data_IF_706168854688
#
_entry.id   IF_706168854688
#
_cell.length_a   1.000
_cell.length_b   1.000
_cell.length_c   1.000
_cell.angle_alpha   90.00
_cell.angle_beta   90.00
_cell.angle_gamma   90.00
#
_symmetry.space_group_name_H-M   'P 1'
#
loop_
_entity.id
_entity.type
_entity.pdbx_description
1 polymer ?
#
# COMPACT_ATOMS: atom_id res chain seq x y z
N UNK A 1 24.12 46.82 -24.04
CA UNK A 1 25.74 46.44 -22.99
C UNK A 1 25.56 45.61 -22.29
N UNK A 2 26.71 44.70 -22.09
CA UNK A 2 27.31 44.08 -21.08
C UNK A 2 26.27 42.72 -20.38
N UNK A 3 26.36 41.77 -20.12
CA UNK A 3 27.43 40.65 -19.71
C UNK A 3 27.95 40.41 -18.48
N UNK A 4 27.66 39.09 -18.17
CA UNK A 4 27.94 38.75 -16.82
C UNK A 4 27.20 38.43 -15.70
N UNK A 5 26.72 37.72 -14.63
CA UNK A 5 27.13 36.75 -14.55
C UNK A 5 25.94 35.22 -14.85
N UNK A 6 26.58 34.18 -15.10
CA UNK A 6 26.90 32.84 -15.46
C UNK A 6 26.82 31.86 -14.24
N UNK A 7 25.99 31.28 -13.30
CA UNK A 7 26.21 30.36 -12.54
C UNK A 7 25.66 29.21 -12.75
N UNK A 8 26.40 28.40 -13.90
CA UNK A 8 25.99 26.75 -13.52
C UNK A 8 25.93 26.23 -12.13
N UNK A 9 24.56 25.79 -12.20
CA UNK A 9 23.90 24.93 -11.60
C UNK A 9 23.75 23.61 -12.57
N UNK A 10 24.51 23.03 -12.85
CA UNK A 10 25.21 21.55 -13.68
C UNK A 10 24.05 20.66 -12.51
N UNK A 11 22.93 20.63 -13.26
CA UNK A 11 21.57 19.35 -12.33
C UNK A 11 22.98 18.21 -12.69
N UNK A 12 23.12 17.89 -11.61
CA UNK A 12 23.97 16.12 -12.03
C UNK A 12 22.96 14.88 -12.12
N UNK A 13 22.88 14.38 -13.25
CA UNK A 13 22.04 13.30 -13.37
C UNK A 13 22.60 12.53 -12.37
N UNK A 14 21.74 12.07 -11.59
CA UNK A 14 21.87 10.70 -10.69
C UNK A 14 21.64 9.77 -11.04
N UNK A 15 23.00 9.64 -12.39
CA UNK A 15 23.83 8.46 -12.50
C UNK A 15 23.52 7.11 -11.27
N UNK A 16 23.13 6.52 -11.10
CA UNK A 16 23.32 5.21 -10.16
C UNK A 16 24.71 5.28 -10.10
N UNK A 17 25.56 5.76 -9.20
CA UNK A 17 26.78 5.69 -9.29
C UNK A 17 27.19 4.01 -8.87
N UNK A 18 28.14 3.21 -9.65
CA UNK A 18 28.19 2.15 -10.04
C UNK A 18 29.67 2.23 -8.87
N UNK A 19 29.52 1.55 -8.03
CA UNK A 19 30.45 1.39 -6.96
C UNK A 19 31.94 1.43 -7.32
N UNK A 20 33.04 1.59 -6.95
CA UNK A 20 34.17 1.01 -7.23
C UNK A 20 34.54 -0.37 -6.63
N UNK A 21 33.67 -0.49 -5.71
CA UNK A 21 33.72 -2.45 -5.54
C UNK A 21 32.62 -2.72 -6.45
N UNK A 22 31.80 -2.76 -7.22
CA UNK A 22 30.72 -3.17 -7.95
C UNK A 22 31.87 -3.31 -9.64
N UNK A 23 32.33 -2.62 -10.51
CA UNK A 23 33.54 -2.32 -10.80
C UNK A 23 34.73 -3.27 -10.84
N UNK A 24 35.46 -3.27 -9.97
CA UNK A 24 36.35 -4.06 -9.09
C UNK A 24 35.81 -5.40 -9.25
N UNK A 25 34.71 -5.96 -8.57
CA UNK A 25 34.44 -7.43 -8.64
C UNK A 25 33.80 -7.70 -9.99
N UNK A 26 33.59 -6.68 -10.69
CA UNK A 26 32.68 -7.39 -11.88
C UNK A 26 33.77 -7.42 -13.26
N UNK A 27 35.39 -6.78 -12.94
CA UNK A 27 36.30 -6.99 -13.59
C UNK A 27 36.95 -8.20 -13.08
N UNK A 28 37.16 -8.61 -12.44
CA UNK A 28 37.43 -9.78 -11.22
C UNK A 28 36.67 -11.04 -11.83
N UNK A 29 35.61 -11.14 -11.73
CA UNK A 29 34.49 -11.61 -12.10
C UNK A 29 34.87 -12.29 -13.68
N UNK A 30 35.11 -11.11 -14.45
CA UNK A 30 35.38 -11.29 -16.10
C UNK A 30 36.97 -11.87 -16.78
N UNK A 31 37.63 -11.68 -15.43
CA UNK A 31 39.56 -12.18 -15.55
C UNK A 31 39.31 -13.98 -15.25
N UNK A 32 38.07 -13.57 -14.18
CA UNK A 32 37.81 -15.49 -13.71
C UNK A 32 37.67 -16.21 -14.89
N UNK A 33 35.99 -15.49 -15.29
CA UNK A 33 35.81 -16.29 -16.39
C UNK A 33 36.32 -16.55 -17.53
N UNK A 34 37.53 -15.76 -18.21
CA UNK A 34 38.22 -15.99 -19.22
C UNK A 34 39.18 -16.69 -18.95
N UNK A 35 39.71 -16.41 -17.83
CA UNK A 35 41.14 -17.38 -17.22
C UNK A 35 40.66 -18.76 -17.65
N UNK A 36 39.25 -19.62 -16.79
CA UNK A 36 38.57 -20.55 -16.75
C UNK A 36 38.33 -20.76 -18.76
N UNK A 37 37.88 -20.43 -19.61
CA UNK A 37 37.79 -20.88 -20.48
C UNK A 37 38.77 -20.93 -21.11
N UNK A 38 39.82 -20.37 -21.47
CA UNK A 38 41.64 -20.19 -21.69
C UNK A 38 41.89 -21.67 -21.78
N UNK A 39 42.13 -21.37 -19.97
CA UNK A 39 42.19 -23.30 -19.39
C UNK A 39 41.79 -24.63 -20.00
N UNK A 40 40.33 -24.45 -20.24
CA UNK A 40 39.21 -25.44 -20.84
C UNK A 40 40.23 -25.37 -22.58
N UNK A 41 40.22 -24.18 -23.36
CA UNK A 41 40.71 -24.33 -24.46
C UNK A 41 42.30 -25.18 -24.91
N UNK A 42 43.10 -24.86 -23.93
CA UNK A 42 43.97 -25.14 -23.55
C UNK A 42 44.44 -26.55 -23.34
N UNK A 43 43.39 -27.27 -22.70
CA UNK A 43 43.24 -28.73 -21.89
C UNK A 43 42.80 -29.70 -23.48
N UNK A 44 41.59 -28.80 -24.07
CA UNK A 44 41.12 -29.57 -25.31
C UNK A 44 42.94 -29.50 -26.43
N UNK A 45 43.65 -28.83 -26.49
CA UNK A 45 44.37 -28.57 -27.70
C UNK A 45 45.66 -29.38 -27.36
N UNK A 46 45.61 -29.71 -25.50
CA UNK A 46 47.11 -29.91 -25.18
C UNK A 46 46.69 -31.89 -25.42
N UNK A 47 45.23 -32.32 -24.92
CA UNK A 47 44.48 -33.76 -25.41
C UNK A 47 45.03 -33.89 -27.09
N UNK A 48 44.70 -32.77 -28.09
CA UNK A 48 44.79 -33.07 -29.54
C UNK A 48 46.38 -33.09 -29.85
N UNK A 49 47.19 -32.71 -28.98
CA UNK A 49 48.48 -32.98 -29.29
C UNK A 49 49.39 -33.86 -28.82
N UNK A 50 48.70 -34.60 -28.18
CA UNK A 50 48.95 -35.75 -27.35
C UNK A 50 49.83 -35.40 -26.05
N UNK A 51 49.99 -34.49 -25.11
CA UNK A 51 50.50 -34.29 -24.19
C UNK A 51 49.45 -34.48 -23.23
N UNK A 52 49.91 -35.57 -22.18
CA UNK A 52 49.20 -35.99 -20.95
C UNK A 52 49.05 -35.28 -19.84
N UNK A 53 50.64 -34.86 -19.72
CA UNK A 53 50.85 -33.84 -18.32
C UNK A 53 50.84 -32.61 -18.48
N UNK A 54 50.22 -31.59 -19.67
CA UNK A 54 49.69 -30.50 -19.91
C UNK A 54 48.42 -30.52 -19.72
N UNK A 55 47.59 -31.86 -20.60
CA UNK A 55 46.71 -31.90 -20.40
C UNK A 55 45.74 -32.50 -19.31
N UNK A 56 46.29 -32.93 -18.47
CA UNK A 56 46.16 -33.13 -17.14
C UNK A 56 46.25 -31.75 -16.12
N UNK A 57 47.47 -30.92 -15.99
CA UNK A 57 47.64 -30.14 -15.33
C UNK A 57 46.76 -29.14 -15.20
N UNK A 58 46.08 -28.39 -16.99
CA UNK A 58 45.28 -27.58 -17.15
C UNK A 58 43.66 -28.01 -16.58
N UNK A 59 43.57 -29.40 -17.09
CA UNK A 59 42.04 -29.78 -16.89
C UNK A 59 41.97 -29.29 -14.91
N UNK A 60 43.28 -29.89 -14.01
CA UNK A 60 43.20 -29.55 -12.81
C UNK A 60 42.69 -28.39 -12.32
N UNK A 61 43.54 -26.99 -13.40
CA UNK A 61 43.76 -25.78 -13.01
C UNK A 61 42.52 -24.82 -13.62
N UNK A 62 41.41 -25.77 -14.71
CA UNK A 62 40.24 -25.18 -14.99
C UNK A 62 38.99 -25.73 -13.83
N UNK A 63 39.60 -26.66 -13.19
CA UNK A 63 37.95 -27.05 -12.31
C UNK A 63 38.89 -26.33 -11.17
N UNK A 64 39.75 -25.58 -10.74
CA UNK A 64 39.97 -24.81 -9.71
C UNK A 64 38.92 -23.44 -9.59
N UNK A 65 39.09 -22.92 -11.32
CA UNK A 65 38.81 -22.02 -12.08
C UNK A 65 37.08 -21.73 -11.44
N UNK A 66 36.76 -23.17 -12.20
CA UNK A 66 34.96 -23.51 -12.37
C UNK A 66 34.69 -23.35 -9.92
N UNK A 67 35.28 -23.53 -9.71
CA UNK A 67 34.92 -23.09 -8.04
C UNK A 67 35.18 -22.02 -7.82
N UNK A 68 36.09 -20.98 -8.08
CA UNK A 68 36.48 -19.55 -8.28
C UNK A 68 35.30 -19.03 -8.85
N UNK A 69 34.61 -19.27 -9.78
CA UNK A 69 33.43 -18.99 -10.51
C UNK A 69 32.35 -19.06 -9.66
N UNK A 70 32.11 -20.13 -9.56
CA UNK A 70 31.44 -20.73 -8.52
C UNK A 70 31.07 -19.66 -7.27
N UNK A 71 32.17 -19.25 -6.15
CA UNK A 71 32.26 -18.66 -5.10
C UNK A 71 32.37 -17.33 -5.40
N UNK A 72 32.64 -16.93 -6.27
CA UNK A 72 33.17 -15.11 -6.14
C UNK A 72 32.21 -14.61 -7.42
N UNK A 73 31.74 -15.32 -8.72
CA UNK A 73 31.32 -14.94 -9.31
C UNK A 73 29.59 -15.02 -9.33
N UNK A 74 28.81 -15.96 -9.24
CA UNK A 74 27.57 -16.37 -9.51
C UNK A 74 27.42 -15.71 -8.27
N UNK A 75 27.20 -15.57 -6.79
CA UNK A 75 26.76 -15.06 -5.67
C UNK A 75 25.99 -13.76 -5.65
N UNK A 76 27.25 -12.85 -6.43
CA UNK A 76 26.61 -11.32 -6.75
C UNK A 76 25.99 -11.54 -8.32
N UNK A 77 26.28 -11.93 -8.66
CA UNK A 77 25.05 -11.85 -10.76
C UNK A 77 24.16 -12.16 -9.97
N UNK A 78 23.78 -13.34 -9.28
CA UNK A 78 22.27 -14.11 -8.61
C UNK A 78 22.03 -12.86 -7.48
N UNK A 79 22.71 -12.01 -6.50
CA UNK A 79 21.70 -11.40 -6.16
C UNK A 79 21.14 -9.71 -7.03
N UNK A 80 22.13 -9.32 -7.88
CA UNK A 80 22.04 -8.54 -8.68
C UNK A 80 20.72 -8.56 -10.13
N UNK A 81 20.87 -9.65 -10.15
CA UNK A 81 20.09 -10.18 -11.19
C UNK A 81 18.74 -10.49 -10.70
N UNK A 82 18.77 -11.06 -9.25
CA UNK A 82 17.34 -11.21 -8.03
C UNK A 82 16.44 -9.70 -8.18
N UNK A 83 17.72 -8.90 -8.05
CA UNK A 83 17.27 -7.50 -7.70
C UNK A 83 16.29 -6.69 -8.53
N UNK A 84 17.36 -6.95 -9.49
CA UNK A 84 16.58 -6.12 -11.15
C UNK A 84 15.73 -7.65 -11.31
N UNK A 85 15.57 -8.94 -11.34
CA UNK A 85 13.73 -9.95 -11.33
C UNK A 85 12.61 -8.93 -10.28
N UNK A 86 12.90 -8.68 -10.02
CA UNK A 86 11.98 -8.38 -8.48
C UNK A 86 11.76 -6.98 -8.59
N UNK A 87 12.13 -6.12 -9.60
CA UNK A 87 11.30 -4.59 -10.21
C UNK A 87 10.22 -5.00 -11.16
N UNK A 88 10.36 -6.67 -11.59
CA UNK A 88 9.80 -7.61 -12.88
C UNK A 88 8.40 -7.71 -11.96
N UNK A 89 7.58 -7.38 -12.20
CA UNK A 89 6.07 -8.16 -11.39
C UNK A 89 5.74 -9.56 -12.12
N UNK A 90 6.92 -10.52 -11.75
CA UNK A 90 6.67 -11.38 -12.38
C UNK A 90 4.92 -12.22 -11.86
N UNK A 91 4.44 -12.95 -12.54
CA UNK A 91 3.31 -13.70 -11.89
C UNK A 91 3.26 -15.08 -11.10
N UNK A 92 4.74 -15.55 -10.98
CA UNK A 92 5.88 -16.42 -10.18
C UNK A 92 7.33 -15.92 -9.74
N UNK A 93 7.56 -15.79 -8.62
CA UNK A 93 8.73 -15.78 -8.29
C UNK A 93 8.71 -16.98 -7.29
N UNK A 94 10.49 -17.50 -7.32
CA UNK A 94 10.97 -18.79 -6.87
C UNK A 94 11.44 -17.51 -5.50
N UNK A 95 11.00 -18.63 -3.98
CA UNK A 95 11.28 -18.48 -2.87
C UNK A 95 12.91 -18.60 -2.69
N UNK A 96 13.21 -17.99 -1.38
CA UNK A 96 14.49 -18.56 -0.76
C UNK A 96 14.31 -19.96 -0.64
N UNK A 97 12.92 -20.99 0.13
CA UNK A 97 13.09 -22.38 0.32
C UNK A 97 12.68 -22.95 -1.18
N UNK A 98 12.35 -21.90 -2.39
CA UNK A 98 12.18 -23.37 -3.70
C UNK A 98 14.09 -23.32 -4.35
N UNK A 99 14.17 -22.19 -3.84
CA UNK A 99 16.08 -22.02 -4.57
C UNK A 99 16.62 -23.44 -3.81
N UNK A 100 16.52 -23.25 -2.53
CA UNK A 100 17.39 -24.52 -1.56
C UNK A 100 16.80 -25.69 -2.27
N UNK A 101 15.68 -26.07 -2.54
CA UNK A 101 14.92 -27.21 -2.75
C UNK A 101 15.15 -27.50 -4.66
N UNK A 102 15.50 -26.53 -5.17
CA UNK A 102 15.63 -26.68 -6.39
C UNK A 102 17.31 -27.20 -6.22
N UNK A 103 18.15 -26.69 -5.24
CA UNK A 103 19.60 -27.27 -5.11
C UNK A 103 19.60 -28.52 -4.50
N UNK A 104 18.79 -28.83 -4.20
CA UNK A 104 18.70 -30.73 -3.48
C UNK A 104 18.26 -31.82 -5.03
N UNK A 105 17.28 -30.69 -5.59
CA UNK A 105 16.25 -31.48 -7.08
C UNK A 105 17.77 -31.83 -7.67
N UNK A 106 18.80 -30.87 -7.91
CA UNK A 106 20.29 -31.16 -9.21
C UNK A 106 21.41 -32.10 -7.77
N UNK A 107 21.62 -32.00 -6.66
CA UNK A 107 21.99 -32.92 -6.11
C UNK A 107 21.78 -33.93 -6.08
N UNK A 108 20.62 -34.79 -5.63
CA UNK A 108 20.07 -35.78 -5.51
C UNK A 108 19.82 -36.52 -7.13
N UNK A 109 19.62 -35.26 -8.07
CA UNK A 109 19.13 -35.21 -9.69
C UNK A 109 21.17 -36.49 -10.28
N UNK A 110 22.29 -35.75 -10.22
CA UNK A 110 23.37 -35.95 -10.09
C UNK A 110 23.87 -37.51 -9.57
N UNK A 111 23.84 -37.56 -8.15
CA UNK A 111 24.10 -38.85 -7.16
C UNK A 111 23.34 -39.98 -7.75
N UNK A 112 21.91 -39.85 -8.43
CA UNK A 112 20.78 -40.64 -8.88
C UNK A 112 21.75 -41.32 -10.43
N UNK A 113 22.01 -40.14 -11.27
CA UNK A 113 22.34 -40.36 -12.86
C UNK A 113 23.82 -40.76 -12.34
N UNK A 114 24.74 -40.60 -11.53
CA UNK A 114 25.92 -40.95 -11.81
C UNK A 114 26.34 -42.49 -11.02
N UNK A 115 25.20 -43.06 -9.59
CA UNK A 115 25.07 -43.80 -9.19
C UNK A 115 24.53 -45.12 -9.35
N UNK A 116 23.41 -44.76 -10.63
CA UNK A 116 22.59 -45.89 -11.60
C UNK A 116 21.49 -46.17 -10.30
N UNK A 117 21.24 -45.85 -9.21
CA UNK A 117 20.55 -46.14 -7.91
C UNK A 117 19.06 -45.91 -8.33
N UNK A 118 18.38 -47.22 -8.14
CA UNK A 118 16.04 -46.61 -8.33
C UNK A 118 16.31 -46.15 -7.36
N UNK A 119 16.71 -46.01 -6.00
CA UNK A 119 16.20 -45.61 -4.78
C UNK A 119 16.18 -44.21 -5.04
N UNK A 120 17.36 -43.69 -5.49
CA UNK A 120 17.73 -42.08 -6.23
C UNK A 120 16.71 -41.51 -6.99
N UNK A 121 16.28 -42.52 -8.14
CA UNK A 121 15.37 -41.83 -8.85
C UNK A 121 14.36 -41.90 -8.16
N UNK A 122 13.93 -42.67 -7.78
CA UNK A 122 12.32 -42.94 -7.00
C UNK A 122 11.91 -41.11 -6.08
N UNK A 123 13.45 -41.47 -5.49
CA UNK A 123 13.14 -39.54 -4.16
C UNK A 123 13.52 -39.04 -5.27
N UNK A 124 14.28 -38.47 -6.31
CA UNK A 124 13.87 -37.69 -7.66
C UNK A 124 12.43 -37.58 -8.29
N UNK A 125 12.12 -38.26 -8.50
CA UNK A 125 10.52 -38.51 -8.83
C UNK A 125 10.01 -37.75 -7.68
N UNK A 126 9.89 -37.98 -6.51
CA UNK A 126 8.97 -37.28 -5.41
C UNK A 126 9.62 -35.77 -5.52
N UNK A 127 10.36 -35.83 -5.75
CA UNK A 127 10.98 -34.23 -5.34
C UNK A 127 9.90 -33.58 -6.92
N UNK A 128 10.63 -33.81 -7.75
CA UNK A 128 10.48 -33.29 -9.12
C UNK A 128 8.50 -32.86 -9.24
N UNK A 129 7.73 -34.25 -8.85
CA UNK A 129 6.38 -34.38 -8.28
C UNK A 129 5.69 -33.31 -7.12
N UNK A 130 6.41 -32.90 -6.50
CA UNK A 130 6.33 -31.99 -5.17
C UNK A 130 6.58 -30.56 -5.62
N UNK A 131 7.62 -30.20 -6.72
CA UNK A 131 7.65 -29.04 -7.43
C UNK A 131 6.28 -28.87 -8.50
N UNK A 132 6.33 -29.98 -9.09
CA UNK A 132 4.85 -29.77 -10.39
C UNK A 132 3.58 -29.48 -9.41
N UNK A 133 3.23 -30.50 -8.44
CA UNK A 133 2.12 -29.87 -7.68
C UNK A 133 2.04 -28.74 -7.03
N UNK A 134 3.04 -28.21 -6.63
CA UNK A 134 3.26 -27.03 -6.11
C UNK A 134 2.68 -25.65 -6.98
N UNK A 135 3.37 -25.94 -8.21
CA UNK A 135 2.68 -25.19 -9.38
C UNK A 135 1.86 -25.12 -9.65
N UNK A 136 0.87 -26.46 -10.11
CA UNK A 136 -0.42 -26.26 -10.17
C UNK A 136 -1.36 -26.30 -9.46
N UNK A 137 -1.26 -26.95 -7.49
CA UNK A 137 -2.12 -25.97 -6.57
C UNK A 137 -2.62 -24.58 -6.46
N UNK A 138 -0.80 -23.84 -6.16
CA UNK A 138 -0.36 -22.70 -6.16
C UNK A 138 -1.67 -21.79 -7.76
N UNK A 139 -1.30 -22.13 -8.51
CA UNK A 139 -1.93 -21.44 -9.54
C UNK A 139 -3.68 -21.76 -9.64
N UNK A 140 -4.08 -23.00 -9.21
CA UNK A 140 -5.60 -23.61 -9.06
C UNK A 140 -6.05 -22.24 -7.95
N UNK A 141 -5.16 -22.34 -6.91
CA UNK A 141 -5.60 -21.92 -5.32
C UNK A 141 -6.02 -20.12 -5.77
N UNK A 142 -5.42 -19.48 -6.75
CA UNK A 142 -5.78 -18.07 -7.06
C UNK A 142 -7.13 -17.91 -7.78
N UNK A 143 -7.65 -19.01 -8.83
CA UNK A 143 -8.48 -18.77 -9.91
C UNK A 143 -9.92 -18.96 -9.23
N UNK A 144 -10.70 -17.92 -9.59
CA UNK A 144 -12.31 -18.04 -9.65
C UNK A 144 -12.23 -17.14 -8.29
N UNK A 145 -11.17 -16.26 -7.85
CA UNK A 145 -11.54 -15.89 -6.65
C UNK A 145 -12.25 -14.56 -6.78
N UNK A 146 -12.72 -13.36 -5.82
CA UNK A 146 -13.15 -12.47 -6.25
C UNK A 146 -13.19 -11.55 -5.12
N UNK A 147 -12.52 -10.38 -4.48
CA UNK A 147 -12.20 -9.55 -3.63
C UNK A 147 -13.15 -8.48 -3.41
N UNK A 148 -13.97 -8.58 -2.24
CA UNK A 148 -14.92 -7.03 -1.82
C UNK A 148 -14.44 -6.85 -0.41
N UNK A 149 -14.65 -5.48 -0.58
CA UNK A 149 -14.27 -4.53 0.55
C UNK A 149 -15.84 -3.22 0.93
N UNK A 150 -15.77 -3.40 2.23
CA UNK A 150 -17.25 -3.20 3.01
C UNK A 150 -16.47 -1.92 3.70
N UNK A 151 -16.64 -0.69 2.96
CA UNK A 151 -16.35 0.18 3.99
C UNK A 151 -17.23 1.05 4.96
N UNK A 152 -16.84 1.66 5.82
CA UNK A 152 -18.15 2.19 6.72
C UNK A 152 -18.69 3.29 6.13
N UNK A 153 -19.46 3.57 6.43
CA UNK A 153 -20.13 5.25 5.89
C UNK A 153 -19.46 6.61 5.80
N UNK A 154 -18.82 6.52 6.82
CA UNK A 154 -18.05 7.74 7.24
C UNK A 154 -16.91 7.60 7.91
N UNK A 155 -15.59 7.58 6.54
CA UNK A 155 -14.49 7.73 7.31
C UNK A 155 -13.42 8.66 7.21
N UNK A 156 -13.17 9.19 9.05
CA UNK A 156 -12.01 10.44 8.70
C UNK A 156 -10.79 10.33 8.63
N UNK A 157 -10.36 11.68 8.83
CA UNK A 157 -8.46 11.58 8.54
C UNK A 157 -7.87 11.12 10.07
N UNK A 158 -6.85 10.60 10.30
CA UNK A 158 -6.12 10.20 11.31
C UNK A 158 -7.04 9.53 12.21
N UNK A 159 -8.02 9.14 12.19
CA UNK A 159 -8.66 7.80 12.84
C UNK A 159 -8.56 6.41 12.22
N UNK A 160 -8.56 5.52 13.57
CA UNK A 160 -7.67 4.15 13.06
C UNK A 160 -9.40 3.77 11.97
N UNK A 161 -9.66 3.31 11.23
CA UNK A 161 -11.01 2.84 10.28
C UNK A 161 -10.55 1.58 10.29
N UNK A 162 -11.68 0.68 10.62
CA UNK A 162 -11.47 -0.49 10.23
C UNK A 162 -12.97 -0.62 9.51
N UNK A 163 -12.68 -1.77 8.48
CA UNK A 163 -13.54 -1.98 7.22
C UNK A 163 -13.02 -3.89 6.79
N UNK A 164 -14.11 -4.50 6.55
CA UNK A 164 -13.80 -5.84 5.98
C UNK A 164 -13.66 -5.84 5.20
N UNK A 165 -13.13 -7.02 4.50
CA UNK A 165 -12.36 -7.70 3.46
C UNK A 165 -12.67 -9.32 2.98
N UNK A 166 -13.61 -9.02 1.94
CA UNK A 166 -14.16 -10.53 1.93
C UNK A 166 -13.81 -11.10 0.65
N UNK A 167 -13.30 -12.55 0.98
CA UNK A 167 -12.77 -13.02 -0.62
C UNK A 167 -13.73 -14.31 -0.24
N UNK A 168 -14.26 -14.17 -1.92
CA UNK A 168 -15.55 -15.23 -2.19
C UNK A 168 -15.17 -16.18 -3.18
N UNK A 169 -14.49 -17.24 -2.96
CA UNK A 169 -14.50 -18.74 -3.78
C UNK A 169 -15.33 -19.08 -4.32
N UNK A 170 -15.58 -19.12 -6.04
CA UNK A 170 -16.17 -19.51 -7.17
C UNK A 170 -15.96 -20.59 -7.51
N UNK A 171 -14.97 -21.27 -7.10
CA UNK A 171 -14.63 -22.58 -7.35
C UNK A 171 -15.96 -23.53 -6.97
N UNK A 172 -16.07 -24.76 -8.22
CA UNK A 172 -16.72 -25.83 -7.36
C UNK A 172 -16.62 -26.80 -6.31
N UNK A 173 -15.12 -27.44 -6.79
CA UNK A 173 -14.30 -28.04 -6.08
C UNK A 173 -13.85 -28.34 -5.03
N UNK A 174 -12.45 -27.04 -5.33
CA UNK A 174 -11.46 -27.04 -4.39
C UNK A 174 -11.65 -25.67 -3.31
N UNK A 175 -11.17 -25.71 -2.01
CA UNK A 175 -10.84 -24.68 -1.45
C UNK A 175 -10.00 -23.59 -1.83
N UNK A 176 -9.97 -22.57 -1.25
CA UNK A 176 -8.29 -21.95 -1.18
C UNK A 176 -7.80 -21.52 0.34
N UNK A 177 -5.93 -21.77 0.32
CA UNK A 177 -5.45 -21.79 1.45
C UNK A 177 -4.27 -20.71 1.20
N UNK A 178 -3.85 -20.19 2.57
CA UNK A 178 -2.77 -19.49 2.97
C UNK A 178 -3.00 -18.09 0.91
N UNK A 179 -4.33 -17.48 1.39
CA UNK A 179 -4.38 -15.91 0.21
C UNK A 179 -4.06 -14.60 0.82
N UNK A 180 -3.28 -13.97 0.60
CA UNK A 180 -2.63 -13.32 0.99
C UNK A 180 -2.83 -11.90 -0.06
N UNK A 181 -4.57 -11.11 0.15
CA UNK A 181 -4.63 -9.78 -0.52
C UNK A 181 -3.97 -8.80 -0.37
N UNK A 182 -3.73 -8.33 -1.31
CA UNK A 182 -2.94 -6.94 -1.17
C UNK A 182 -3.80 -6.13 -2.27
N UNK A 183 -3.60 -4.13 -1.69
CA UNK A 183 -3.82 -3.33 -2.74
C UNK A 183 -2.62 -2.82 -3.34
N UNK A 184 -2.72 -2.30 -5.01
CA UNK A 184 -1.80 -2.46 -5.58
C UNK A 184 -1.99 -0.79 -5.68
N UNK A 185 -1.88 0.47 -5.62
CA UNK A 185 -1.89 2.10 -6.04
C UNK A 185 -0.21 2.59 -6.37
N UNK A 186 -0.36 3.27 -7.37
CA UNK A 186 0.57 4.23 -8.30
C UNK A 186 1.33 4.80 -6.56
N UNK A 187 2.51 5.17 -6.69
CA UNK A 187 3.13 6.43 -5.33
C UNK A 187 2.58 7.38 -5.46
N UNK A 188 1.30 7.71 -6.38
CA UNK A 188 1.00 9.02 -6.46
C UNK A 188 -0.44 8.77 -5.89
N UNK A 189 -0.97 7.79 -6.24
CA UNK A 189 -2.21 7.42 -6.32
C UNK A 189 -2.57 6.28 -4.17
N UNK A 190 -1.65 6.67 -3.61
CA UNK A 190 -1.58 5.52 -2.48
C UNK A 190 -3.13 6.10 -1.46
N UNK A 191 -3.90 4.78 -1.63
CA UNK A 191 -5.62 5.51 -1.38
C UNK A 191 -5.72 5.98 0.09
N UNK A 192 -3.88 5.41 0.53
CA UNK A 192 -3.96 5.65 2.29
C UNK A 192 -3.39 6.78 2.69
N UNK A 193 -2.73 7.19 2.23
CA UNK A 193 -1.86 8.72 1.79
C UNK A 193 -0.72 8.94 2.34
N UNK A 194 0.64 7.90 1.71
CA UNK A 194 1.54 7.96 2.18
C UNK A 194 2.32 9.09 1.91
N UNK A 195 3.43 9.12 2.00
CA UNK A 195 4.28 10.51 1.30
C UNK A 195 4.17 10.48 0.28
N UNK A 196 3.95 11.30 -0.43
CA UNK A 196 4.32 11.82 -1.85
C UNK A 196 5.74 11.90 -2.10
N UNK A 197 6.17 10.82 -2.93
CA UNK A 197 7.77 10.67 -3.43
C UNK A 197 7.33 11.16 -4.72
N UNK A 198 8.06 12.25 -5.08
CA UNK A 198 8.27 12.93 -6.45
C UNK A 198 9.22 12.24 -7.32
N UNK A 199 8.45 11.45 -8.05
CA UNK A 199 9.05 10.43 -8.86
C UNK A 199 9.62 11.18 -10.21
N UNK A 200 10.61 11.39 -10.91
CA UNK A 200 11.32 12.09 -11.96
C UNK A 200 10.67 10.53 -12.88
N UNK A 201 9.92 12.00 -13.46
CA UNK A 201 9.47 10.42 -14.57
C UNK A 201 10.98 9.78 -15.50
N UNK A 202 11.00 8.80 -15.74
CA UNK A 202 11.74 8.32 -16.82
C UNK A 202 11.93 8.83 -18.00
N UNK A 203 12.63 8.99 -18.99
CA UNK A 203 12.55 9.28 -20.30
C UNK A 203 11.57 8.69 -20.93
N UNK A 204 11.09 8.69 -22.07
CA UNK A 204 9.64 8.63 -22.67
C UNK A 204 10.88 6.75 -23.46
N UNK A 205 11.87 6.81 -23.93
CA UNK A 205 12.68 6.26 -24.29
C UNK A 205 12.57 4.80 -23.31
N UNK A 206 12.88 4.35 -21.88
CA UNK A 206 12.51 3.83 -21.51
C UNK A 206 11.14 3.71 -20.26
N UNK A 207 10.52 4.88 -20.19
CA UNK A 207 9.50 4.31 -19.66
C UNK A 207 8.45 3.17 -20.35
N UNK A 208 8.59 2.44 -21.12
CA UNK A 208 7.86 1.37 -21.77
C UNK A 208 8.46 0.11 -21.00
N UNK A 209 9.49 -0.02 -20.62
CA UNK A 209 10.18 -0.49 -20.14
C UNK A 209 10.10 -0.78 -18.01
N UNK A 210 10.33 0.31 -17.68
CA UNK A 210 10.57 0.59 -16.52
C UNK A 210 8.62 1.10 -15.79
N UNK A 211 7.79 -0.31 -15.70
CA UNK A 211 6.69 0.22 -15.09
C UNK A 211 6.99 1.00 -13.54
N UNK A 212 6.63 2.06 -13.07
CA UNK A 212 6.21 3.08 -12.36
C UNK A 212 6.42 1.98 -11.23
N UNK A 213 7.35 2.60 -9.94
CA UNK A 213 6.88 1.71 -8.67
C UNK A 213 5.34 2.15 -8.18
N UNK A 214 4.95 0.87 -7.39
CA UNK A 214 4.01 0.74 -6.94
C UNK A 214 3.63 0.53 -5.19
N UNK A 215 3.11 0.59 -4.84
CA UNK A 215 2.63 0.58 -3.02
C UNK A 215 2.12 -0.56 -2.91
N UNK A 216 2.27 -1.54 -2.56
CA UNK A 216 1.92 -2.30 -2.24
C UNK A 216 1.39 -2.33 -0.45
N UNK A 217 0.04 -2.84 -0.07
CA UNK A 217 -0.63 -2.46 1.13
C UNK A 217 -1.18 -4.02 1.53
N UNK A 218 -0.90 -4.71 2.53
CA UNK A 218 -1.59 -5.83 3.08
C UNK A 218 -2.80 -5.52 3.72
N UNK A 219 -4.16 -5.78 3.21
CA UNK A 219 -5.44 -5.98 3.66
C UNK A 219 -6.02 -7.06 4.10
N UNK A 220 -5.44 -8.25 3.95
CA UNK A 220 -6.20 -9.50 4.32
C UNK A 220 -5.23 -10.55 4.27
N UNK A 221 -5.27 -11.16 5.00
CA UNK A 221 -5.13 -12.69 4.78
C UNK A 221 -5.64 -13.94 5.01
N UNK A 222 -6.06 -14.39 4.26
CA UNK A 222 -7.09 -15.25 4.54
C UNK A 222 -6.37 -17.22 4.23
N UNK A 223 -6.25 -17.73 5.63
CA UNK A 223 -5.36 -18.99 6.03
C UNK A 223 -6.59 -20.09 5.29
N UNK A 224 -8.01 -20.04 5.20
CA UNK A 224 -8.84 -21.45 4.44
C UNK A 224 -9.66 -20.11 3.92
N UNK A 225 -10.66 -20.25 2.88
CA UNK A 225 -11.85 -20.21 2.03
C UNK A 225 -12.13 -21.23 1.41
N UNK A 226 -13.23 -21.31 2.26
CA UNK A 226 -13.86 -22.63 1.44
C UNK A 226 -14.81 -22.67 -0.02
N UNK A 227 -14.74 -23.68 -0.75
CA UNK A 227 -15.52 -23.55 -1.91
C UNK A 227 -17.49 -23.02 -1.82
N UNK A 228 -17.11 -22.06 -2.71
CA UNK A 228 -18.48 -21.82 -3.47
C UNK A 228 -18.94 -20.86 -1.76
N UNK A 229 -18.08 -20.61 -0.75
CA UNK A 229 -18.28 -19.57 0.09
C UNK A 229 -17.75 -18.34 0.44
N UNK A 230 -17.66 -17.57 1.52
CA UNK A 230 -16.94 -16.06 1.42
C UNK A 230 -16.41 -16.11 3.03
N UNK A 231 -15.03 -15.76 2.79
CA UNK A 231 -14.58 -15.28 4.08
C UNK A 231 -14.26 -14.06 4.34
N UNK A 232 -14.50 -13.73 5.55
CA UNK A 232 -14.55 -12.33 5.77
C UNK A 232 -13.37 -11.90 6.92
N UNK A 233 -12.41 -11.04 7.02
CA UNK A 233 -11.64 -10.45 8.00
C UNK A 233 -11.91 -8.82 7.85
N UNK A 234 -11.58 -8.94 8.67
CA UNK A 234 -11.91 -7.48 9.91
C UNK A 234 -10.40 -6.86 9.32
N UNK A 235 -10.19 -5.99 8.94
CA UNK A 235 -8.61 -4.67 8.94
C UNK A 235 -8.86 -3.28 9.14
N UNK A 236 -7.74 -2.90 9.83
CA UNK A 236 -7.93 -1.58 10.46
C UNK A 236 -6.76 -1.07 9.22
N UNK A 237 -7.01 0.36 8.95
CA UNK A 237 -6.38 1.20 8.55
C UNK A 237 -6.45 3.03 9.03
N UNK A 238 -5.65 3.55 8.99
CA UNK A 238 -6.02 5.00 9.30
C UNK A 238 -5.59 5.67 8.01
N UNK A 239 -6.04 6.73 7.28
CA UNK A 239 -6.36 7.48 6.33
C UNK A 239 -5.37 8.67 6.73
N UNK A 240 -4.72 9.34 6.09
CA UNK A 240 -3.71 10.69 6.31
C UNK A 240 -4.10 11.72 5.79
N UNK A 241 -4.80 11.49 4.56
CA UNK A 241 -5.55 12.55 3.43
C UNK A 241 -6.88 12.16 3.38
N UNK A 242 -7.65 13.35 3.30
CA UNK A 242 -8.92 13.70 3.51
C UNK A 242 -8.99 13.44 1.68
N UNK A 243 -10.56 13.48 1.51
CA UNK A 243 -11.03 13.62 -0.18
C UNK A 243 -11.43 12.28 -0.77
N UNK A 244 -11.57 12.32 -2.32
CA UNK A 244 -11.42 11.15 -2.86
C UNK A 244 -10.88 9.91 -3.10
N UNK A 245 -10.53 8.89 -2.65
CA UNK A 245 -9.64 8.03 -3.07
C UNK A 245 -10.26 6.51 -4.13
N UNK A 246 -9.63 6.03 -5.28
CA UNK A 246 -10.08 5.72 -5.78
C UNK A 246 -9.33 4.05 -5.73
N UNK A 247 -9.58 3.00 -5.46
CA UNK A 247 -9.10 1.60 -5.14
C UNK A 247 -9.54 0.99 -6.53
N UNK A 248 -8.38 0.75 -7.15
CA UNK A 248 -8.26 -0.16 -8.74
C UNK A 248 -8.10 -1.57 -8.80
N UNK A 249 -7.20 -1.67 -8.14
CA UNK A 249 -6.00 -2.87 -8.32
C UNK A 249 -5.77 -3.72 -7.00
N UNK A 250 -6.15 -4.53 -7.20
CA UNK A 250 -5.95 -5.63 -6.10
C UNK A 250 -5.13 -6.84 -6.60
N UNK A 251 -4.29 -7.03 -5.56
CA UNK A 251 -3.27 -8.71 -5.97
C UNK A 251 -3.53 -9.47 -5.20
N UNK A 252 -3.67 -10.70 -5.35
CA UNK A 252 -3.99 -12.33 -4.40
C UNK A 252 -2.56 -12.46 -4.92
N UNK A 253 -1.81 -12.77 -3.60
CA UNK A 253 -0.60 -13.80 -3.62
C UNK A 253 -0.92 -14.81 -2.69
N UNK A 254 -0.29 -15.80 -3.24
CA UNK A 254 -0.01 -17.04 -2.45
C UNK A 254 1.54 -18.42 -2.38
N UNK A 255 1.68 -19.09 -1.30
CA UNK A 255 2.83 -19.72 -1.46
C UNK A 255 2.17 -20.69 -0.95
N UNK A 256 0.79 -21.52 -1.30
CA UNK A 256 0.15 -22.44 -1.25
C UNK A 256 0.60 -23.82 -1.58
N UNK A 257 1.01 -24.90 -1.94
CA UNK A 257 1.28 -25.76 -0.42
C UNK A 257 2.39 -25.52 0.55
N UNK A 258 3.76 -25.80 -0.80
CA UNK A 258 4.89 -25.81 -0.04
C UNK A 258 5.78 -25.13 0.32
N UNK A 259 5.30 -23.39 -0.32
CA UNK A 259 6.19 -22.28 -0.34
C UNK A 259 7.77 -22.17 -1.33
N UNK A 260 7.56 -23.30 -2.32
CA UNK A 260 8.58 -23.32 -3.23
C UNK A 260 8.37 -22.06 -4.13
N UNK A 261 7.09 -21.49 -4.54
CA UNK A 261 6.81 -20.60 -5.55
C UNK A 261 5.79 -19.46 -4.47
N UNK A 262 6.13 -18.00 -4.82
CA UNK A 262 5.20 -17.24 -4.92
C UNK A 262 4.20 -16.91 -5.84
N UNK A 263 3.16 -17.45 -6.01
CA UNK A 263 2.56 -16.69 -7.31
C UNK A 263 1.48 -15.97 -6.96
N UNK A 264 1.48 -14.99 -7.68
CA UNK A 264 0.97 -14.02 -7.90
C UNK A 264 -0.84 -13.62 -9.04
N UNK A 265 -1.52 -13.20 -8.44
CA UNK A 265 -2.71 -12.67 -9.45
C UNK A 265 -3.48 -11.48 -9.13
N UNK A 266 -3.35 -10.69 -10.47
CA UNK A 266 -4.15 -9.40 -10.06
C UNK A 266 -5.82 -9.85 -10.65
N UNK A 267 -6.39 -9.16 -10.21
CA UNK A 267 -8.05 -9.14 -10.04
C UNK A 267 -8.20 -7.31 -10.29
N UNK A 268 -8.77 -7.83 -11.71
CA UNK A 268 -9.47 -6.42 -11.76
C UNK A 268 -10.94 -5.92 -11.83
N UNK A 269 -10.66 -5.43 -10.66
CA UNK A 269 -12.09 -4.98 -10.16
C UNK A 269 -12.49 -3.29 -10.12
N UNK A 270 -14.12 -3.19 -10.50
CA UNK A 270 -14.76 -2.29 -10.76
C UNK A 270 -13.88 -1.12 -9.36
N UNK A 271 -13.98 -0.05 -10.46
CA UNK A 271 -13.05 1.27 -9.65
C UNK A 271 -14.17 1.31 -8.34
N UNK A 272 -13.50 1.23 -7.22
CA UNK A 272 -14.32 1.63 -5.74
C UNK A 272 -13.94 2.94 -5.60
N UNK A 273 -14.70 4.35 -5.52
CA UNK A 273 -14.50 5.36 -4.75
C UNK A 273 -14.44 5.06 -3.00
N UNK A 274 -13.60 5.42 -2.25
CA UNK A 274 -13.82 5.87 -0.92
C UNK A 274 -13.43 7.10 -0.88
N UNK A 275 -14.75 7.79 0.25
CA UNK A 275 -14.50 9.59 1.05
C UNK A 275 -13.69 9.18 2.20
N UNK A 276 -12.92 10.16 2.39
CA UNK A 276 -12.77 10.04 3.87
C UNK A 276 -13.04 11.91 3.66
N UNK A 277 -13.42 11.88 5.15
CA UNK A 277 -14.06 12.89 5.72
C UNK A 277 -12.83 14.00 6.48
N UNK A 278 -12.79 15.10 6.33
CA UNK A 278 -12.05 15.50 7.53
C UNK A 278 -12.27 14.95 8.95
N UNK A 279 -11.04 15.34 10.02
CA UNK A 279 -10.90 14.88 11.45
C UNK A 279 -12.17 15.51 12.04
N UNK A 280 -12.58 14.94 12.99
CA UNK A 280 -13.69 15.22 13.68
C UNK A 280 -13.46 15.99 14.98
N UNK A 281 -13.76 17.35 15.13
CA UNK A 281 -13.11 18.14 16.14
C UNK A 281 -14.53 18.31 17.19
N UNK A 282 -13.61 18.50 18.14
CA UNK A 282 -14.92 18.59 19.21
C UNK A 282 -15.25 20.40 19.00
N UNK A 283 -16.77 20.32 18.74
CA UNK A 283 -17.04 21.52 18.64
C UNK A 283 -17.56 22.56 19.83
N UNK A 284 -17.46 21.94 20.77
CA UNK A 284 -17.89 22.22 22.48
C UNK A 284 -16.79 23.34 22.93
N UNK A 285 -15.69 23.14 22.26
CA UNK A 285 -14.31 23.67 22.81
C UNK A 285 -14.76 25.75 22.31
N UNK A 286 -15.51 25.07 21.21
CA UNK A 286 -15.67 26.49 20.18
C UNK A 286 -16.97 27.25 20.29
N UNK A 287 -17.99 26.28 20.88
CA UNK A 287 -19.05 27.06 21.25
C UNK A 287 -18.96 27.86 22.87
N UNK A 288 -19.96 28.66 22.59
CA UNK A 288 -19.80 29.72 24.30
C UNK A 288 -19.93 29.01 25.04
N UNK A 289 -19.41 28.67 26.50
CA UNK A 289 -20.04 28.32 27.50
C UNK A 289 -21.20 27.99 27.84
N UNK A 290 -21.96 29.53 27.53
CA UNK A 290 -23.36 29.76 27.55
C UNK A 290 -24.62 29.12 26.69
N UNK A 291 -23.84 28.09 26.07
CA UNK A 291 -25.17 27.45 25.04
C UNK A 291 -26.32 26.87 26.01
N UNK A 292 -25.87 26.20 26.83
CA UNK A 292 -26.62 25.79 28.01
C UNK A 292 -27.47 26.25 28.41
N UNK A 293 -27.11 27.96 28.68
CA UNK A 293 -28.36 28.89 29.16
C UNK A 293 -29.22 29.40 28.21
N UNK A 294 -29.47 28.49 26.84
CA UNK A 294 -30.55 29.18 25.89
C UNK A 294 -32.06 28.93 26.48
N UNK A 295 -32.32 30.29 26.96
CA UNK A 295 -34.05 30.23 27.98
C UNK A 295 -33.79 30.50 29.18
N UNK A 296 -32.59 30.49 29.84
CA UNK A 296 -32.68 30.32 31.29
C UNK A 296 -31.99 32.01 31.78
N UNK A 297 -31.82 32.97 31.07
CA UNK A 297 -31.89 34.11 31.98
C UNK A 297 -32.66 35.00 31.21
N UNK A 298 -33.62 35.44 32.01
CA UNK A 298 -34.88 36.32 31.55
C UNK A 298 -34.05 37.49 31.45
N UNK A 299 -34.60 38.25 29.62
CA UNK A 299 -33.89 39.62 29.37
C UNK A 299 -34.90 40.59 30.68
N UNK A 300 -33.76 41.19 31.71
CA UNK A 300 -35.12 42.55 31.53
C UNK A 300 -35.30 43.47 31.52
N UNK A 301 -35.04 43.59 29.81
CA UNK A 301 -35.08 44.73 28.70
C UNK A 301 -36.77 44.55 28.27
N UNK A 302 -37.66 45.22 28.55
CA UNK A 302 -39.36 45.07 27.93
C UNK A 302 -39.06 44.70 26.06
N UNK A 303 -40.02 43.48 26.11
CA UNK A 303 -40.29 43.32 24.76
C UNK A 303 -41.80 42.29 24.17
N UNK A 304 -41.36 41.88 23.19
CA UNK A 304 -42.49 41.14 22.86
C UNK A 304 -42.17 39.76 23.21
N UNK A 305 -41.58 39.14 24.23
CA UNK A 305 -41.99 37.68 24.40
C UNK A 305 -43.01 37.15 24.89
N UNK A 306 -42.66 36.02 25.84
CA UNK A 306 -43.71 35.25 26.41
C UNK A 306 -43.73 35.44 27.81
N UNK A 307 -43.06 36.18 28.70
CA UNK A 307 -42.82 35.95 29.70
C UNK A 307 -43.50 37.82 30.30
N UNK A 308 -43.74 37.18 31.45
CA UNK A 308 -44.46 38.67 32.23
C UNK A 308 -43.43 39.11 32.52
N UNK A 309 -43.18 40.61 32.53
CA UNK A 309 -41.90 41.41 33.22
C UNK A 309 -42.68 42.01 34.36
N UNK A 310 -43.35 43.00 34.03
CA UNK A 310 -44.49 43.86 34.87
C UNK A 310 -45.92 43.99 34.44
N UNK A 311 -46.60 44.22 35.57
CA UNK A 311 -47.75 45.29 35.84
C UNK A 311 -47.75 46.25 35.80
N UNK A 312 -48.46 47.82 34.67
CA UNK A 312 -48.12 49.16 34.93
C UNK A 312 -49.49 49.42 34.38
N UNK A 313 -49.91 50.92 34.58
CA UNK A 313 -50.81 51.50 34.33
C UNK A 313 -50.86 51.70 32.84
N UNK A 314 -52.19 51.31 32.39
CA UNK A 314 -52.12 51.91 30.69
C UNK A 314 -51.72 52.96 30.50
N UNK A 315 -51.23 52.90 29.60
CA UNK A 315 -50.39 54.22 28.82
C UNK A 315 -50.92 54.36 26.94
N UNK A 316 -51.29 55.68 26.26
CA UNK A 316 -52.43 55.42 25.11
C UNK A 316 -51.44 54.80 24.14
N UNK A 317 -50.12 55.16 24.45
CA UNK A 317 -49.91 53.93 23.10
C UNK A 317 -49.48 52.90 23.11
N UNK A 318 -50.43 51.73 24.40
CA UNK A 318 -50.13 50.78 24.64
C UNK A 318 -51.31 50.13 23.63
N UNK A 319 -50.59 48.84 23.42
CA UNK A 319 -51.95 47.72 22.73
C UNK A 319 -52.82 47.52 23.82
N UNK A 320 -54.15 47.67 23.37
CA UNK A 320 -55.22 46.92 24.42
C UNK A 320 -55.45 45.55 24.53
N UNK A 321 -54.83 44.76 23.52
CA UNK A 321 -54.63 43.03 23.57
C UNK A 321 -53.73 43.01 25.13
N UNK A 322 -53.02 43.76 25.35
CA UNK A 322 -52.67 43.68 26.40
C UNK A 322 -53.21 43.92 28.23
N UNK A 323 -53.91 44.35 27.69
CA UNK A 323 -54.88 44.58 29.20
C UNK A 323 -55.06 43.54 30.27
N UNK A 324 -54.95 43.32 31.30
CA UNK A 324 -55.44 42.68 32.29
C UNK A 324 -56.68 42.87 32.92
N UNK A 325 -57.72 42.65 32.58
CA UNK A 325 -58.95 42.95 32.36
C UNK A 325 -58.80 42.27 33.99
N UNK A 326 -58.21 41.30 34.47
CA UNK A 326 -58.13 40.71 35.78
C UNK A 326 -57.79 41.63 37.00
N UNK A 327 -56.63 41.82 36.94
CA UNK A 327 -55.87 42.76 37.45
C UNK A 327 -57.07 44.51 37.40
N UNK A 328 -57.34 44.70 36.37
CA UNK A 328 -58.12 46.05 35.91
C UNK A 328 -59.12 45.76 37.07
N UNK A 329 -59.96 44.64 36.92
CA UNK A 329 -61.74 44.38 37.71
C UNK A 329 -61.15 44.95 39.06
N UNK A 330 -59.91 44.52 39.60
CA UNK A 330 -59.43 44.90 40.86
C UNK A 330 -59.07 46.18 41.78
N UNK A 331 -58.76 46.51 40.38
CA UNK A 331 -57.81 48.38 41.26
C UNK A 331 -58.42 48.85 40.73
N UNK A 332 -59.52 48.86 40.14
CA UNK A 332 -60.23 49.77 38.93
C UNK A 332 -59.89 50.92 37.93
N UNK A 333 -58.32 50.47 38.06
CA UNK A 333 -57.57 51.33 36.59
C UNK A 333 -57.23 50.40 36.18
N UNK A 334 -56.87 50.78 34.62
CA UNK A 334 -56.75 49.85 33.05
C UNK A 334 -55.06 49.42 33.89
N UNK A 335 -54.95 48.09 33.56
CA UNK A 335 -53.27 47.46 33.70
C UNK A 335 -53.41 47.05 33.06
N UNK A 336 -51.89 47.15 32.54
CA UNK A 336 -51.24 46.52 31.38
C UNK A 336 -50.16 45.56 31.50
N UNK A 337 -50.25 44.34 30.79
CA UNK A 337 -48.70 43.44 31.10
C UNK A 337 -48.09 43.98 30.23
N UNK A 338 -46.91 44.31 30.53
CA UNK A 338 -45.44 43.90 29.99
C UNK A 338 -44.72 42.86 29.95
N UNK A 339 -44.15 42.50 28.61
CA UNK A 339 -43.53 41.21 28.48
C UNK A 339 -41.72 41.63 28.72
N UNK A 340 -41.23 40.30 28.63
CA UNK A 340 -39.98 40.24 28.66
C UNK A 340 -39.48 40.28 27.01
N UNK A 341 -38.22 40.69 26.89
CA UNK A 341 -37.60 40.57 25.13
C UNK A 341 -37.19 38.98 25.32
N UNK A 342 -37.55 38.72 24.07
CA UNK A 342 -36.92 37.27 23.96
C UNK A 342 -35.51 37.34 23.19
N UNK A 343 -34.23 36.92 23.65
CA UNK A 343 -32.60 37.09 23.35
C UNK A 343 -32.70 35.64 22.54
N UNK A 344 -33.01 35.91 21.66
CA UNK A 344 -32.78 34.60 20.09
C UNK A 344 -31.43 34.83 19.64
N UNK A 345 -30.51 34.34 20.30
CA UNK A 345 -29.02 33.86 19.84
C UNK A 345 -29.05 33.73 18.78
N UNK A 346 -28.63 34.24 17.78
CA UNK A 346 -28.65 33.70 16.47
C UNK A 346 -26.43 33.56 16.24
N UNK A 347 -26.72 32.24 15.62
CA UNK A 347 -24.64 31.71 15.64
C UNK A 347 -25.15 31.59 13.84
N UNK A 348 -23.91 32.20 13.52
CA UNK A 348 -23.92 32.37 11.56
C UNK A 348 -22.68 31.82 11.62
N UNK A 349 -22.64 30.35 11.28
CA UNK A 349 -21.52 29.90 10.64
C UNK A 349 -20.81 29.90 9.30
N UNK A 350 -19.37 30.43 8.78
CA UNK A 350 -19.22 31.08 7.65
C UNK A 350 -18.29 29.96 7.61
N UNK A 351 -17.96 29.21 6.14
CA UNK A 351 -17.37 28.49 5.72
C UNK A 351 -16.19 29.21 4.77
N UNK A 352 -15.23 29.06 5.13
CA UNK A 352 -13.78 29.45 4.11
C UNK A 352 -13.74 28.26 3.02
N UNK A 353 -14.31 28.72 1.56
CA UNK A 353 -14.56 27.34 0.79
C UNK A 353 -12.79 27.82 0.07
N UNK A 354 -12.01 28.82 0.04
CA UNK A 354 -10.66 28.51 -0.22
C UNK A 354 -9.88 27.25 -0.06
N UNK A 355 -9.29 26.99 -0.77
CA UNK A 355 -8.19 25.94 -0.82
C UNK A 355 -6.67 26.70 -0.31
N UNK A 356 -6.18 26.29 0.91
CA UNK A 356 -4.83 27.11 0.61
C UNK A 356 -3.82 26.23 -0.14
N UNK A 357 -3.10 27.58 -0.86
CA UNK A 357 -2.30 26.89 -1.74
C UNK A 357 -1.30 26.15 -0.74
N UNK A 358 -1.41 24.93 -1.66
CA UNK A 358 -0.26 23.43 -0.98
C UNK A 358 1.16 23.89 -1.48
N UNK A 359 1.88 24.95 -0.47
CA UNK A 359 3.34 24.89 -0.73
C UNK A 359 3.65 23.74 -0.65
N UNK A 360 4.34 23.21 -1.90
CA UNK A 360 5.57 22.46 -1.75
C UNK A 360 6.35 22.57 -1.05
N UNK A 361 6.37 21.10 0.45
CA UNK A 361 7.38 21.30 1.49
C UNK A 361 8.92 22.15 1.04
N UNK A 362 9.43 23.11 1.43
CA UNK A 362 10.49 23.26 1.38
C UNK A 362 11.75 22.73 1.39
N UNK A 363 12.45 22.02 0.71
CA UNK A 363 13.81 21.21 0.65
C UNK A 363 14.20 21.72 1.57
N UNK A 364 14.66 21.08 2.84
CA UNK A 364 16.02 21.86 3.78
C UNK A 364 17.07 20.61 3.45
#
# INVERSE_FOLDING_TARGET
>A
MKNAEEKSSSGKTATQSISFRDIRNAVFGLITVIGGLALAIVTLWAHQTGNPQLAGGAAVASLVFVVLILLFVIPPLARNASKEVSQFDLPLELTTGGLIFLGIVVIVGFAAWNTGNNLLFLVLAFLLAALFVSLVLGSSNLKKLEAKMRFPEAIHVDEPTSFFVALNNRKWLFPSFSVLLTLRGALSEDPFGGRRFKLIKPPKSFAKFLRLPYIKRHVGYFLHVSRRAEAEQQTEQIFTQRGRFIIKDFELTTRFPFGFWLQRKRLNVKETEVFVFPKLSDVREFLPTNTRQIGQFASNRRGSGQDLLTLRDYQTADDVRRVDWKATARTGNVIVRDYTAEDERKITIVFDTKLPKVEAPNAK
#
